data_IF_523057484193
#
_entry.id   IF_523057484193
#
_cell.length_a   1.000
_cell.length_b   1.000
_cell.length_c   1.000
_cell.angle_alpha   90.00
_cell.angle_beta   90.00
_cell.angle_gamma   90.00
#
_symmetry.space_group_name_H-M   'P 1'
#
loop_
_entity.id
_entity.type
_entity.pdbx_description
1 polymer ?
#
# COMPACT_ATOMS: atom_id res chain seq x y z
N UNK A 1 -13.18 1.58 -13.73
CA UNK A 1 -12.76 0.91 -12.76
C UNK A 1 -11.78 0.34 -12.67
N UNK A 2 -10.47 0.79 -11.83
CA UNK A 2 -9.11 0.23 -11.76
C UNK A 2 -9.31 -1.14 -11.56
N UNK A 3 -8.09 -2.17 -12.12
CA UNK A 3 -8.31 -3.29 -12.15
C UNK A 3 -7.12 -3.47 -11.67
N UNK A 4 -7.11 -5.13 -10.33
CA UNK A 4 -5.78 -5.77 -9.73
C UNK A 4 -5.38 -6.77 -10.97
N UNK A 5 -4.43 -7.01 -11.87
CA UNK A 5 -3.77 -8.30 -12.28
C UNK A 5 -2.66 -8.91 -11.50
N UNK A 6 -2.56 -10.35 -11.13
CA UNK A 6 -1.82 -11.14 -10.81
C UNK A 6 -2.25 -12.02 -10.05
N UNK A 7 -2.33 -13.18 -9.60
CA UNK A 7 -2.19 -14.24 -8.71
C UNK A 7 -1.91 -13.63 -7.52
N UNK A 8 -3.16 -13.87 -6.34
CA UNK A 8 -2.37 -13.17 -4.91
C UNK A 8 -1.42 -14.27 -4.33
N UNK A 9 -0.45 -14.88 -4.51
CA UNK A 9 0.93 -15.71 -3.79
C UNK A 9 1.48 -14.75 -2.98
N UNK A 10 1.30 -15.46 -1.65
CA UNK A 10 2.47 -13.97 -0.71
C UNK A 10 2.94 -15.50 0.14
N UNK A 11 3.99 -15.00 1.00
CA UNK A 11 5.01 -16.01 1.56
C UNK A 11 5.08 -15.21 2.55
N UNK A 12 4.89 -15.51 4.19
CA UNK A 12 5.04 -14.74 5.20
C UNK A 12 6.70 -14.22 5.66
N UNK A 13 7.41 -13.83 5.52
CA UNK A 13 8.50 -13.18 5.83
C UNK A 13 9.03 -12.17 7.11
N UNK A 14 8.76 -12.86 8.49
CA UNK A 14 9.16 -12.95 9.79
C UNK A 14 7.75 -11.81 10.05
N UNK A 15 8.16 -11.20 11.15
CA UNK A 15 7.13 -10.49 12.26
C UNK A 15 6.23 -9.85 11.04
N UNK A 16 4.70 -10.03 10.91
CA UNK A 16 4.16 -8.58 10.39
C UNK A 16 5.05 -8.35 8.81
N UNK A 17 5.58 -9.03 7.77
CA UNK A 17 6.22 -8.73 6.67
C UNK A 17 5.66 -9.93 5.78
N UNK A 18 4.86 -9.82 4.56
CA UNK A 18 4.95 -10.58 3.50
C UNK A 18 5.88 -10.02 2.00
N UNK A 19 6.19 -11.76 1.55
CA UNK A 19 6.74 -11.45 -0.05
C UNK A 19 5.92 -11.79 -0.56
N UNK A 20 5.82 -10.93 -1.70
CA UNK A 20 5.44 -11.66 -2.96
C UNK A 20 6.15 -12.64 -3.88
N UNK A 21 4.70 -13.78 -3.96
CA UNK A 21 5.75 -14.70 -4.71
C UNK A 21 5.28 -14.11 -6.41
N UNK A 22 4.32 -14.15 -6.44
CA UNK A 22 4.14 -13.19 -8.01
C UNK A 22 3.98 -11.55 -7.80
N UNK A 23 3.99 -10.94 -9.26
CA UNK A 23 3.73 -10.16 -9.34
C UNK A 23 2.32 -9.22 -9.44
N UNK A 24 2.26 -8.31 -9.01
CA UNK A 24 0.84 -8.25 -8.79
C UNK A 24 0.81 -6.20 -9.39
N UNK A 25 -0.37 -6.32 -10.23
CA UNK A 25 -0.03 -4.52 -10.73
C UNK A 25 -1.39 -4.47 -11.06
N UNK A 26 -1.48 -3.17 -10.35
CA UNK A 26 -2.53 -2.62 -10.08
C UNK A 26 -3.03 -0.91 -11.18
N UNK A 27 -3.82 -1.48 -11.88
CA UNK A 27 -3.98 -0.04 -12.73
C UNK A 27 -5.22 0.79 -12.12
N UNK A 28 -4.69 2.17 -12.25
CA UNK A 28 -5.88 3.27 -11.49
C UNK A 28 -6.53 3.67 -13.01
N UNK A 29 -7.98 4.65 -12.47
CA UNK A 29 -9.10 4.75 -13.12
C UNK A 29 -8.37 5.70 -14.22
N UNK A 30 -6.76 5.86 -14.01
CA UNK A 30 -6.47 7.00 -14.88
C UNK A 30 -5.11 6.80 -16.47
N UNK A 31 -5.39 5.08 -15.88
CA UNK A 31 -5.05 4.71 -16.87
C UNK A 31 -3.30 4.39 -16.17
N UNK A 32 -2.74 4.91 -15.26
CA UNK A 32 -1.35 4.57 -15.16
C UNK A 32 -1.45 3.09 -14.03
N UNK A 33 -0.44 2.44 -14.65
CA UNK A 33 0.38 0.98 -14.30
C UNK A 33 1.07 1.21 -13.25
N UNK A 34 0.60 0.14 -11.78
CA UNK A 34 1.61 0.33 -11.04
C UNK A 34 1.91 -1.19 -10.59
N UNK A 35 3.07 -2.35 -10.91
CA UNK A 35 3.41 -3.19 -10.50
C UNK A 35 4.34 -3.49 -9.56
N UNK A 36 4.18 -4.21 -8.25
CA UNK A 36 5.12 -4.73 -7.81
C UNK A 36 5.60 -5.80 -7.93
N UNK A 37 6.66 -6.25 -8.08
CA UNK A 37 7.71 -7.10 -8.52
C UNK A 37 7.53 -8.66 -7.81
N UNK A 38 8.02 -9.80 -8.32
CA UNK A 38 8.02 -10.73 -7.54
C UNK A 38 9.03 -9.94 -6.29
N UNK A 39 9.08 -10.99 -5.28
CA UNK A 39 10.30 -10.80 -4.03
C UNK A 39 9.80 -9.57 -3.49
N UNK A 40 8.71 -8.62 -3.57
CA UNK A 40 8.54 -7.49 -3.38
C UNK A 40 8.05 -7.24 -1.96
N UNK A 41 9.08 -7.61 -0.55
CA UNK A 41 8.40 -7.49 0.54
C UNK A 41 7.75 -5.95 1.36
N UNK A 42 6.37 -6.58 1.33
CA UNK A 42 5.70 -5.36 1.82
C UNK A 42 5.25 -5.83 3.46
N UNK A 43 5.96 -4.59 3.97
CA UNK A 43 5.84 -4.70 6.22
C UNK A 43 4.23 -4.43 5.95
N UNK A 44 3.13 -3.91 5.82
CA UNK A 44 1.75 -3.39 5.67
C UNK A 44 1.83 -2.18 6.67
N UNK A 45 3.04 -1.49 6.67
CA UNK A 45 3.54 -0.50 8.11
C UNK A 45 3.63 0.79 7.42
N UNK A 46 2.81 1.17 6.48
CA UNK A 46 2.95 2.73 5.98
C UNK A 46 1.19 3.10 6.72
N UNK A 47 0.59 1.98 6.82
CA UNK A 47 -0.64 2.59 8.06
C UNK A 47 -0.09 2.86 9.23
N UNK A 48 -0.15 3.60 10.39
CA UNK A 48 -0.11 3.48 11.40
C UNK A 48 -0.78 2.39 12.41
N UNK A 49 -0.39 2.12 13.39
CA UNK A 49 -0.66 1.30 14.23
C UNK A 49 -1.98 0.90 15.12
N UNK A 50 -2.78 2.54 14.73
CA UNK A 50 -3.69 2.56 15.88
C UNK A 50 -4.94 2.97 14.74
N UNK A 51 -4.32 2.57 13.33
CA UNK A 51 -5.90 2.01 12.44
C UNK A 51 -5.98 0.54 12.16
N UNK A 52 -5.11 -0.51 12.85
CA UNK A 52 -5.51 -1.72 12.85
C UNK A 52 -6.11 -1.91 13.91
N UNK A 53 -6.50 -1.21 14.97
CA UNK A 53 -7.79 -1.66 16.00
C UNK A 53 -9.33 -1.51 15.38
N UNK A 54 -9.29 -0.31 14.24
CA UNK A 54 -10.46 -0.36 13.80
C UNK A 54 -10.66 -1.07 12.40
N UNK A 55 -9.27 -1.97 11.94
CA UNK A 55 -9.52 -2.31 10.62
C UNK A 55 -9.30 -4.02 10.63
N UNK A 56 -8.95 -4.43 11.24
CA UNK A 56 -8.20 -5.56 11.78
C UNK A 56 -6.76 -5.27 11.14
N UNK A 57 -6.06 -7.19 11.00
CA UNK A 57 -4.85 -7.02 10.78
C UNK A 57 -4.34 -7.06 9.26
N UNK A 58 -3.23 -5.86 8.35
CA UNK A 58 -3.23 -5.10 7.38
C UNK A 58 -3.34 -6.35 6.51
N UNK A 59 -3.16 -7.44 6.55
CA UNK A 59 -2.87 -8.68 5.91
C UNK A 59 -4.06 -9.59 5.69
N UNK A 60 -5.56 -9.16 6.06
CA UNK A 60 -6.64 -9.94 6.33
C UNK A 60 -7.92 -9.36 5.62
N UNK A 61 -8.59 -9.39 4.86
CA UNK A 61 -9.55 -9.44 4.23
C UNK A 61 -9.47 -8.73 2.25
N UNK A 62 -10.40 -7.56 2.29
CA UNK A 62 -10.03 -7.05 0.74
C UNK A 62 -9.23 -5.89 0.61
N UNK A 63 -8.47 -5.67 1.80
CA UNK A 63 -7.61 -4.49 1.65
C UNK A 63 -6.33 -4.65 1.21
N UNK A 64 -6.18 -6.09 1.75
CA UNK A 64 -5.04 -6.49 1.10
C UNK A 64 -3.74 -6.43 -0.32
N UNK A 65 -4.24 -5.98 -1.19
CA UNK A 65 -4.00 -5.75 -2.55
C UNK A 65 -3.33 -4.11 -2.90
N UNK A 66 -4.39 -3.25 -1.91
CA UNK A 66 -4.19 -2.06 -2.12
C UNK A 66 -3.14 -1.73 -0.96
N UNK A 67 -2.94 -2.34 -0.27
CA UNK A 67 -2.05 -2.23 0.93
C UNK A 67 -0.22 -2.51 0.20
N UNK A 68 -0.39 -3.41 -0.58
CA UNK A 68 0.86 -3.65 -1.72
C UNK A 68 1.03 -2.30 -2.44
N UNK A 69 0.31 -2.32 -3.30
CA UNK A 69 0.32 -1.03 -4.35
C UNK A 69 0.39 0.32 -3.47
N UNK A 70 0.37 0.23 -2.35
CA UNK A 70 0.34 1.94 -1.37
C UNK A 70 1.72 1.44 -0.92
N UNK A 71 2.22 0.78 -0.32
CA UNK A 71 3.41 0.01 0.37
C UNK A 71 4.64 0.47 -1.01
N UNK A 72 4.33 -0.51 -2.27
CA UNK A 72 4.94 0.06 -3.58
C UNK A 72 5.30 1.51 -3.98
N UNK A 73 4.51 2.38 -3.25
CA UNK A 73 4.35 3.92 -4.21
C UNK A 73 5.25 4.21 -2.90
N UNK A 74 5.08 3.79 -1.52
CA UNK A 74 5.63 4.26 -0.85
C UNK A 74 7.58 4.41 -0.51
N UNK A 75 7.43 2.92 -1.14
CA UNK A 75 8.66 2.67 -1.07
C UNK A 75 10.35 3.40 -2.30
N UNK A 76 8.97 3.11 -3.53
CA UNK A 76 9.59 3.86 -4.50
C UNK A 76 9.78 5.15 -4.43
N UNK A 77 8.90 5.72 -4.15
CA UNK A 77 8.51 7.51 -4.04
C UNK A 77 8.61 8.55 -5.50
N UNK A 78 8.50 7.75 -5.87
CA UNK A 78 8.15 8.54 -7.90
C UNK A 78 7.70 9.26 -7.77
N UNK A 79 6.36 9.36 -6.70
CA UNK A 79 5.01 9.85 -7.13
C UNK A 79 4.90 11.01 -5.43
N UNK A 80 3.99 11.91 -5.68
CA UNK A 80 3.65 12.52 -4.47
C UNK A 80 2.79 11.39 -3.53
N UNK A 81 3.02 11.97 -2.08
CA UNK A 81 1.69 10.96 -1.50
C UNK A 81 0.97 11.17 -1.42
N UNK A 82 0.11 12.63 -1.67
CA UNK A 82 -0.82 12.34 -1.89
C UNK A 82 -1.74 11.30 -2.78
N UNK A 83 -0.56 11.32 -4.08
CA UNK A 83 -1.25 10.65 -5.09
C UNK A 83 -1.07 8.83 -4.79
N UNK A 84 0.06 8.73 -4.01
CA UNK A 84 -0.12 7.48 -3.14
C UNK A 84 -1.55 7.32 -2.34
N UNK A 85 -1.80 8.22 -1.68
CA UNK A 85 -2.83 7.74 -0.89
C UNK A 85 -4.19 7.64 -1.08
N UNK A 86 -4.25 8.12 -2.77
CA UNK A 86 -5.46 8.15 -3.61
C UNK A 86 -5.56 6.97 -4.14
N UNK A 87 -4.53 6.58 -5.11
CA UNK A 87 -4.42 5.37 -5.32
C UNK A 87 -5.02 4.66 -4.44
N UNK A 88 -4.70 4.35 -3.06
CA UNK A 88 -4.95 3.31 -2.29
C UNK A 88 -6.68 3.48 -1.75
N UNK A 89 -6.91 4.62 -1.90
CA UNK A 89 -8.17 4.85 -1.83
C UNK A 89 -9.06 4.03 -2.69
N UNK A 90 -8.89 4.34 -3.73
CA UNK A 90 -9.07 4.20 -5.24
C UNK A 90 -8.75 2.39 -5.49
N UNK A 91 -8.08 1.92 -4.83
CA UNK A 91 -7.85 0.16 -4.61
C UNK A 91 -8.77 -0.13 -3.75
N UNK A 92 -9.24 0.21 -2.44
CA UNK A 92 -9.87 -0.08 -1.40
C UNK A 92 -11.32 -0.21 -1.98
N UNK A 93 -11.84 1.20 -3.08
CA UNK A 93 -13.11 1.41 -3.65
C UNK A 93 -13.15 0.22 -5.13
N UNK A 94 -12.64 -0.23 -5.41
CA UNK A 94 -12.53 -1.10 -6.44
C UNK A 94 -12.78 -2.69 -5.89
N UNK A 95 -11.82 -3.07 -4.66
CA UNK A 95 -12.25 -4.05 -3.86
C UNK A 95 -13.33 -4.09 -3.24
N UNK A 96 -13.96 -3.24 -3.34
CA UNK A 96 -15.27 -2.87 -2.67
C UNK A 96 -15.10 -2.76 -0.83
N UNK A 97 -15.15 -2.79 -0.71
CA UNK A 97 -14.30 -2.26 0.96
C UNK A 97 -15.39 -0.83 1.18
N UNK A 98 -16.40 -1.21 2.33
CA UNK A 98 -17.06 -0.42 3.11
C UNK A 98 -16.57 0.91 3.36
N UNK A 99 -17.62 1.98 3.04
CA UNK A 99 -17.05 3.67 2.26
C UNK A 99 -16.65 4.11 4.09
N UNK A 100 -16.75 3.81 5.51
CA UNK A 100 -16.89 4.19 6.20
C UNK A 100 -15.01 3.45 6.84
N UNK A 101 -15.04 2.55 6.23
CA UNK A 101 -13.41 2.08 6.31
C UNK A 101 -12.91 2.45 5.86
N UNK A 102 -12.76 2.62 3.91
CA UNK A 102 -12.19 3.12 3.62
C UNK A 102 -11.15 4.78 4.04
N UNK A 103 -12.60 5.40 4.14
CA UNK A 103 -12.93 7.08 4.82
C UNK A 103 -11.56 7.12 5.93
N UNK A 104 -11.45 5.88 7.16
CA UNK A 104 -11.12 5.88 8.32
C UNK A 104 -9.42 5.41 7.90
N UNK A 105 -9.30 4.83 6.92
CA UNK A 105 -8.09 4.22 6.22
C UNK A 105 -6.90 5.80 5.87
N UNK A 106 -8.33 6.40 4.64
CA UNK A 106 -7.69 7.29 4.31
C UNK A 106 -6.98 8.44 4.98
N UNK A 107 -7.98 9.19 5.83
CA UNK A 107 -8.00 10.03 6.98
C UNK A 107 -6.48 9.77 7.61
N UNK A 108 -5.97 8.33 8.05
CA UNK A 108 -5.30 7.67 8.57
C UNK A 108 -3.60 7.99 8.09
N UNK A 109 -3.71 7.31 6.86
CA UNK A 109 -2.81 7.61 6.15
C UNK A 109 -2.42 9.17 5.86
N UNK A 110 -3.40 9.78 5.75
CA UNK A 110 -2.94 11.09 5.54
C UNK A 110 -2.65 12.04 6.49
N UNK A 111 -3.27 11.88 7.92
CA UNK A 111 -2.69 12.55 9.02
C UNK A 111 -1.36 12.23 9.73
N UNK A 112 -1.09 10.75 9.17
CA UNK A 112 -0.12 10.16 10.11
C UNK A 112 0.89 9.27 9.29
N UNK A 113 1.08 9.23 8.07
CA UNK A 113 1.67 8.83 6.66
C UNK A 113 2.82 10.47 6.52
N UNK A 114 3.38 11.27 7.02
CA UNK A 114 4.07 12.25 6.80
C UNK A 114 5.13 11.84 7.62
N UNK A 115 5.48 11.45 8.59
CA UNK A 115 6.69 10.81 9.42
C UNK A 115 7.40 9.96 8.81
N UNK A 116 6.60 8.45 8.20
CA UNK A 116 7.52 7.45 7.52
C UNK A 116 7.65 8.11 6.51
N UNK A 117 7.50 8.90 5.73
CA UNK A 117 7.39 8.78 4.04
C UNK A 117 8.91 9.87 4.43
N UNK A 118 8.72 10.57 5.42
CA UNK A 118 10.05 11.87 5.65
C UNK A 118 11.11 10.88 6.26
N UNK A 119 11.05 9.71 6.65
CA UNK A 119 12.54 9.16 7.28
C UNK A 119 12.88 7.82 6.03
N UNK A 120 11.66 7.59 5.39
CA UNK A 120 12.05 7.03 4.02
C UNK A 120 12.52 7.51 2.92
N UNK A 121 12.75 8.82 2.76
CA UNK A 121 12.73 9.82 1.74
C UNK A 121 14.32 9.69 2.15
N UNK A 122 14.81 10.14 3.55
CA UNK A 122 16.07 10.42 3.92
C UNK A 122 16.90 9.58 3.81
N UNK A 123 15.96 8.02 4.10
CA UNK A 123 17.06 6.94 3.32
C UNK A 123 17.42 6.67 2.48
N UNK A 124 16.48 6.79 1.30
CA UNK A 124 16.63 6.85 0.76
C UNK A 124 17.89 7.54 -0.97
N UNK A 125 17.47 8.98 0.55
CA UNK A 125 18.90 9.82 0.03
C UNK A 125 20.20 9.82 0.35
N UNK A 126 20.35 8.94 1.28
CA UNK A 126 21.29 8.44 2.10
C UNK A 126 22.36 7.10 0.83
N UNK A 127 21.25 6.23 0.68
CA UNK A 127 21.73 5.23 -0.37
C UNK A 127 22.15 5.28 -1.27
N UNK A 128 21.73 6.43 -2.11
CA UNK A 128 22.37 7.09 -3.26
C UNK A 128 23.49 8.22 -3.20
N UNK A 129 24.28 7.76 -1.92
CA UNK A 129 25.49 8.90 -2.07
C UNK A 129 26.64 8.09 -1.65
#
# INVERSE_FOLDING_TARGET
>A
MGKFKGKWRVEEHGPRKIKLLSPISYTTNKGITHTAPEGFVSDGASIPAIFWIIIGSPFMGKYRRPVITHDLLYATQNVRRRYADRVFLEGMKDDLVSWWKRRAMYLGVRSGGWWPWYRHAKRLKKEKR
#
